data_IF_330989118895
#
_entry.id   IF_330989118895
#
_cell.length_a   1.000
_cell.length_b   1.000
_cell.length_c   1.000
_cell.angle_alpha   90.00
_cell.angle_beta   90.00
_cell.angle_gamma   90.00
#
_symmetry.space_group_name_H-M   'P 1'
#
loop_
_entity.id
_entity.type
_entity.pdbx_description
1 polymer ?
#
# COMPACT_ATOMS: atom_id res chain seq x y z
N UNK A 1 -62.46 35.32 -2.21
CA UNK A 1 -61.66 34.58 -1.04
C UNK A 1 -61.30 33.65 -2.10
N UNK A 2 -60.17 33.49 -2.10
CA UNK A 2 -58.75 32.51 -2.13
C UNK A 2 -57.88 33.16 -2.54
N UNK A 3 -57.07 32.58 -1.65
CA UNK A 3 -55.39 32.28 -1.34
C UNK A 3 -54.92 31.14 -2.06
N UNK A 4 -54.36 31.83 -2.98
CA UNK A 4 -53.57 30.62 -3.86
C UNK A 4 -51.84 30.56 -2.93
N UNK A 5 -51.52 29.95 -2.18
CA UNK A 5 -50.18 29.59 -1.97
C UNK A 5 -49.58 29.10 -2.73
N UNK A 6 -48.23 29.39 -3.10
CA UNK A 6 -47.08 28.73 -3.94
C UNK A 6 -46.04 28.98 -2.15
N UNK A 7 -45.96 27.51 -2.03
CA UNK A 7 -45.29 27.43 -1.39
C UNK A 7 -43.61 27.47 -1.81
N UNK A 8 -43.20 27.96 -1.20
CA UNK A 8 -41.54 28.26 -1.63
C UNK A 8 -40.30 27.19 -1.03
N UNK A 9 -41.32 25.97 -1.74
CA UNK A 9 -40.30 24.82 -1.45
C UNK A 9 -38.64 25.20 -2.10
N UNK A 10 -38.17 26.15 -1.06
CA UNK A 10 -36.36 26.28 -0.72
C UNK A 10 -35.99 24.52 -0.35
N UNK A 11 -36.23 23.82 -1.61
CA UNK A 11 -35.18 22.53 -0.66
C UNK A 11 -33.94 23.47 -0.89
N UNK A 12 -33.05 23.45 0.41
CA UNK A 12 -32.13 23.43 1.08
C UNK A 12 -31.29 22.25 0.27
N UNK A 13 -30.92 22.11 -0.96
CA UNK A 13 -29.86 21.36 -1.68
C UNK A 13 -28.58 21.23 -0.65
N UNK A 14 -28.30 20.93 0.20
CA UNK A 14 -26.98 20.68 0.88
C UNK A 14 -26.16 20.43 -0.39
N UNK A 15 -25.14 20.87 -0.67
CA UNK A 15 -23.94 20.70 -1.24
C UNK A 15 -23.35 19.33 -0.79
N UNK A 16 -24.14 18.29 -1.53
CA UNK A 16 -22.95 16.47 -0.89
C UNK A 16 -22.03 16.74 -2.11
N UNK A 17 -20.75 17.35 -0.86
CA UNK A 17 -19.91 17.32 -2.16
C UNK A 17 -19.18 15.59 -2.32
N UNK A 18 -18.94 15.18 -3.34
CA UNK A 18 -18.58 14.28 -4.00
C UNK A 18 -17.41 13.94 -3.03
N UNK A 19 -17.01 12.88 -1.97
CA UNK A 19 -15.81 12.39 -1.88
C UNK A 19 -14.85 12.43 -3.09
N UNK A 20 -15.56 11.37 -3.88
CA UNK A 20 -14.18 11.71 -4.69
C UNK A 20 -13.68 12.68 -5.37
N UNK A 21 -14.56 13.98 -5.27
CA UNK A 21 -13.85 15.07 -5.65
C UNK A 21 -12.96 15.65 -4.81
N UNK A 22 -13.29 15.42 -3.81
CA UNK A 22 -12.39 16.04 -2.28
C UNK A 22 -11.30 15.31 -2.46
N UNK A 23 -10.99 13.85 -2.66
CA UNK A 23 -10.12 13.19 -2.88
C UNK A 23 -9.20 13.66 -3.87
N UNK A 24 -9.87 13.84 -5.08
CA UNK A 24 -9.21 13.76 -6.74
C UNK A 24 -8.69 15.60 -6.07
N UNK A 25 -9.44 16.70 -5.15
CA UNK A 25 -8.73 17.69 -4.87
C UNK A 25 -7.07 17.89 -4.35
N UNK A 26 -7.68 16.80 -3.21
CA UNK A 26 -6.14 16.62 -2.31
C UNK A 26 -4.91 15.75 -3.24
N UNK A 27 -5.17 15.03 -4.15
CA UNK A 27 -4.41 14.59 -5.38
C UNK A 27 -3.33 15.46 -5.95
N UNK A 28 -4.31 16.13 -6.79
CA UNK A 28 -3.90 16.65 -7.87
C UNK A 28 -3.00 18.04 -7.27
N UNK A 29 -3.89 19.04 -5.93
CA UNK A 29 -3.33 20.12 -5.46
C UNK A 29 -1.83 19.81 -4.72
N UNK A 30 -1.59 19.33 -4.05
CA UNK A 30 -0.05 18.98 -3.53
C UNK A 30 0.71 18.61 -4.52
N UNK A 31 0.54 18.27 -5.54
CA UNK A 31 1.22 17.07 -6.74
C UNK A 31 2.74 17.81 -7.21
N UNK A 32 2.26 18.58 -7.87
CA UNK A 32 4.08 20.08 -7.84
C UNK A 32 4.36 19.88 -6.43
N UNK A 33 3.93 20.38 -5.21
CA UNK A 33 4.76 20.59 -4.10
C UNK A 33 5.52 19.30 -3.38
N UNK A 34 4.60 18.16 -4.17
CA UNK A 34 5.62 16.79 -2.94
C UNK A 34 5.87 15.79 -3.93
N UNK A 35 6.03 16.76 -5.53
CA UNK A 35 7.03 16.41 -6.52
C UNK A 35 6.54 14.82 -7.00
N UNK A 36 4.95 14.20 -6.49
CA UNK A 36 4.18 13.73 -7.59
C UNK A 36 4.72 12.95 -8.71
N UNK A 37 4.43 11.82 -9.67
CA UNK A 37 4.96 11.65 -10.92
C UNK A 37 4.05 12.30 -11.90
N UNK A 38 3.98 12.37 -12.94
CA UNK A 38 4.24 13.58 -14.11
C UNK A 38 2.36 13.10 -14.33
N UNK A 39 1.80 11.64 -13.90
CA UNK A 39 0.32 11.64 -14.41
C UNK A 39 -0.57 12.19 -12.93
N UNK A 40 -0.12 13.09 -12.41
CA UNK A 40 -0.81 13.29 -11.25
C UNK A 40 -0.53 14.89 -11.75
N UNK A 41 -0.48 15.48 -12.96
CA UNK A 41 -0.44 16.80 -13.67
C UNK A 41 -2.09 17.03 -13.98
N UNK A 42 -2.48 18.27 -13.23
CA UNK A 42 -3.82 18.30 -14.00
C UNK A 42 -3.71 18.65 -15.10
N UNK A 43 -4.92 18.01 -16.29
CA UNK A 43 -5.31 18.60 -17.41
C UNK A 43 -5.64 19.74 -17.08
N UNK A 44 -4.59 21.34 -17.71
CA UNK A 44 -4.64 22.36 -17.64
C UNK A 44 -6.05 23.24 -17.34
N UNK A 45 -6.97 22.55 -17.51
CA UNK A 45 -8.89 22.76 -18.23
C UNK A 45 -9.86 22.25 -17.08
N UNK A 46 -9.15 21.76 -16.28
CA UNK A 46 -10.26 20.91 -15.64
C UNK A 46 -10.86 21.58 -13.92
N UNK A 47 -10.01 22.34 -13.62
CA UNK A 47 -10.73 23.00 -12.38
C UNK A 47 -10.91 24.39 -12.69
N UNK A 48 -12.17 24.91 -12.07
CA UNK A 48 -12.47 26.14 -11.70
C UNK A 48 -13.17 25.70 -10.54
N UNK A 49 -12.66 26.13 -9.50
CA UNK A 49 -13.23 25.41 -8.08
C UNK A 49 -14.36 26.82 -7.68
N UNK A 50 -15.50 26.01 -8.10
CA UNK A 50 -17.21 26.27 -7.81
C UNK A 50 -17.39 25.41 -6.56
N UNK A 51 -16.98 24.31 -6.08
CA UNK A 51 -16.49 23.30 -5.07
C UNK A 51 -15.69 24.38 -3.69
N UNK A 52 -16.41 24.94 -2.93
CA UNK A 52 -16.42 25.64 -1.61
C UNK A 52 -16.24 24.56 -0.72
N UNK A 53 -14.94 23.73 -0.68
CA UNK A 53 -15.54 23.18 0.81
C UNK A 53 -13.83 22.56 1.41
N UNK A 54 -12.61 22.46 0.22
CA UNK A 54 -11.19 22.83 0.30
C UNK A 54 -10.70 23.98 0.62
N UNK A 55 -10.10 24.88 1.45
CA UNK A 55 -9.31 25.95 1.27
C UNK A 55 -7.95 25.76 1.19
N UNK A 56 -7.27 26.76 0.25
CA UNK A 56 -6.19 26.22 0.14
C UNK A 56 -5.01 26.24 0.88
N UNK A 57 -5.63 26.68 2.17
CA UNK A 57 -5.24 26.89 3.54
C UNK A 57 -5.36 25.11 4.08
N UNK A 58 -6.38 23.96 3.61
CA UNK A 58 -6.25 23.13 4.35
C UNK A 58 -5.14 21.89 3.61
N UNK A 59 -5.00 22.21 2.30
CA UNK A 59 -4.08 21.44 1.07
C UNK A 59 -2.70 22.05 1.85
N UNK A 60 -2.78 23.25 2.39
CA UNK A 60 -0.83 23.42 3.21
C UNK A 60 -0.80 23.05 4.52
N UNK A 61 -2.14 22.36 5.16
CA UNK A 61 -1.92 21.51 6.26
C UNK A 61 -1.72 20.25 5.82
N UNK A 62 -2.05 19.62 4.70
CA UNK A 62 -2.17 18.49 4.32
C UNK A 62 -0.26 17.92 3.93
N UNK A 63 0.26 19.16 3.25
CA UNK A 63 1.12 19.21 2.70
C UNK A 63 2.28 18.89 3.86
N UNK A 64 1.91 20.10 4.99
CA UNK A 64 2.91 19.75 6.62
C UNK A 64 2.18 18.52 7.18
N UNK A 65 1.19 17.94 6.99
CA UNK A 65 1.15 16.57 7.62
C UNK A 65 2.20 15.33 7.21
N UNK A 66 1.81 15.54 5.80
CA UNK A 66 3.01 14.42 4.86
C UNK A 66 4.07 15.06 5.16
N UNK A 67 4.78 15.83 5.11
CA UNK A 67 6.25 16.02 5.21
C UNK A 67 6.71 15.26 7.19
N UNK A 68 5.52 15.86 7.84
CA UNK A 68 5.75 15.67 9.00
C UNK A 68 5.80 14.00 9.36
N UNK A 69 4.70 13.31 9.06
CA UNK A 69 4.69 11.97 8.55
C UNK A 69 6.01 11.26 8.44
N UNK A 70 6.28 11.99 6.87
CA UNK A 70 7.77 11.65 6.77
C UNK A 70 8.99 11.37 7.51
N UNK A 71 9.14 12.80 8.39
CA UNK A 71 10.00 12.88 9.00
C UNK A 71 10.14 12.17 10.87
N UNK A 72 8.69 11.77 11.42
CA UNK A 72 8.23 10.93 12.09
C UNK A 72 8.92 9.42 11.93
N UNK A 73 8.23 9.06 11.00
CA UNK A 73 8.23 7.40 10.47
C UNK A 73 9.68 7.28 9.89
N UNK A 74 10.59 8.09 9.20
CA UNK A 74 11.94 7.42 8.91
C UNK A 74 12.19 7.07 7.88
N UNK A 75 13.66 6.12 7.49
CA UNK A 75 13.96 5.92 6.52
C UNK A 75 12.95 4.03 6.24
N UNK A 76 13.13 3.93 7.95
CA UNK A 76 12.45 2.31 7.73
C UNK A 76 10.73 2.07 7.32
N UNK A 77 10.43 3.44 7.60
CA UNK A 77 8.65 2.89 7.48
C UNK A 77 8.52 3.17 5.43
N UNK A 78 9.27 3.82 4.66
CA UNK A 78 9.28 3.51 3.25
C UNK A 78 9.50 1.67 2.97
N UNK A 79 10.39 1.56 3.89
CA UNK A 79 10.69 0.07 3.71
C UNK A 79 9.48 -1.10 3.87
N UNK A 80 9.31 -0.61 5.10
CA UNK A 80 7.83 -1.36 5.48
C UNK A 80 6.88 -0.91 4.43
N UNK A 81 6.53 0.15 4.27
CA UNK A 81 5.36 0.73 3.43
C UNK A 81 5.39 -0.37 2.01
N UNK A 82 6.63 -0.14 1.22
CA UNK A 82 7.28 -0.89 -0.05
C UNK A 82 7.07 -2.58 0.19
N UNK A 83 7.29 -3.14 0.97
CA UNK A 83 7.43 -3.91 1.61
C UNK A 83 5.95 -5.17 1.56
N UNK A 84 5.01 -4.06 1.82
CA UNK A 84 3.99 -4.49 2.12
C UNK A 84 3.00 -4.74 0.91
N UNK A 85 3.45 -4.47 -0.10
CA UNK A 85 2.93 -3.92 -2.10
C UNK A 85 3.89 -5.00 -2.68
N UNK A 86 2.36 -6.28 -3.53
CA UNK A 86 2.69 -7.12 -4.31
C UNK A 86 3.45 -6.95 -5.14
N UNK A 87 3.21 -5.54 -5.58
CA UNK A 87 3.90 -5.37 -6.57
C UNK A 87 5.96 -5.52 -6.82
N UNK A 88 5.88 -5.11 -5.58
CA UNK A 88 7.70 -5.24 -5.15
C UNK A 88 7.56 -6.24 -4.47
N UNK A 89 6.99 -7.45 -3.90
CA UNK A 89 7.26 -8.80 -3.78
C UNK A 89 7.36 -9.08 -5.34
N UNK A 90 6.42 -8.85 -6.11
CA UNK A 90 7.10 -10.02 -7.48
C UNK A 90 7.97 -9.54 -8.13
N UNK A 91 8.37 -7.66 -7.78
CA UNK A 91 9.61 -7.37 -8.62
C UNK A 91 10.99 -8.40 -7.94
N UNK A 92 10.97 -8.21 -6.65
CA UNK A 92 12.04 -9.02 -5.91
C UNK A 92 12.19 -10.38 -6.29
N UNK A 93 11.18 -11.39 -6.41
CA UNK A 93 11.14 -12.25 -6.46
C UNK A 93 11.39 -12.63 -7.95
N UNK A 94 11.55 -12.00 -8.63
CA UNK A 94 11.79 -11.97 -10.50
C UNK A 94 13.15 -11.49 -10.48
N UNK A 95 13.56 -10.32 -9.88
CA UNK A 95 14.92 -9.98 -9.56
C UNK A 95 16.26 -10.75 -9.27
N UNK A 96 15.92 -11.54 -8.16
CA UNK A 96 16.20 -12.01 -7.34
C UNK A 96 16.23 -13.58 -7.24
N UNK A 97 15.54 -13.94 -8.16
CA UNK A 97 14.72 -15.53 -8.45
C UNK A 97 16.01 -16.33 -7.81
N UNK A 98 17.30 -16.41 -8.37
CA UNK A 98 18.08 -17.62 -7.90
C UNK A 98 18.96 -17.05 -6.64
N UNK A 99 18.58 -16.18 -6.27
CA UNK A 99 19.07 -15.83 -4.94
C UNK A 99 18.27 -16.64 -3.75
N UNK A 100 17.07 -16.30 -4.22
CA UNK A 100 15.59 -16.84 -3.49
C UNK A 100 15.72 -18.39 -3.42
N UNK A 101 15.83 -18.48 -4.52
CA UNK A 101 15.60 -20.36 -4.63
C UNK A 101 16.65 -21.16 -4.11
N UNK A 102 17.71 -20.17 -4.03
CA UNK A 102 19.13 -21.12 -2.92
C UNK A 102 19.11 -20.78 -1.24
N UNK A 103 18.69 -19.80 -1.10
CA UNK A 103 18.10 -19.61 0.51
C UNK A 103 17.27 -20.56 0.74
N UNK A 104 16.20 -20.60 0.18
CA UNK A 104 14.86 -21.76 0.39
C UNK A 104 14.91 -23.17 -0.25
N UNK A 105 16.21 -23.86 -0.79
CA UNK A 105 16.69 -24.82 -1.04
C UNK A 105 16.56 -25.84 -0.07
N UNK A 106 17.38 -25.34 0.97
CA UNK A 106 17.59 -26.09 2.48
C UNK A 106 15.77 -26.47 2.88
N UNK A 107 15.10 -25.72 2.78
CA UNK A 107 13.70 -25.97 3.15
C UNK A 107 12.95 -26.93 2.58
N UNK A 108 13.26 -27.09 1.12
CA UNK A 108 12.74 -27.69 -0.20
C UNK A 108 13.13 -29.36 0.27
N UNK A 109 14.83 -29.18 0.53
CA UNK A 109 15.32 -30.45 0.64
C UNK A 109 14.83 -31.28 2.24
N UNK A 110 14.53 -30.42 2.77
CA UNK A 110 14.16 -30.62 4.34
C UNK A 110 12.59 -31.50 4.11
N UNK A 111 11.66 -30.73 3.33
CA UNK A 111 10.02 -31.13 2.99
C UNK A 111 10.36 -32.96 2.11
N UNK A 112 11.07 -32.79 1.56
CA UNK A 112 11.44 -34.00 0.40
C UNK A 112 11.35 -35.19 1.44
N UNK A 113 12.37 -34.97 2.44
CA UNK A 113 13.25 -36.01 3.19
C UNK A 113 12.10 -36.48 4.25
N UNK A 114 11.22 -35.36 4.68
CA UNK A 114 9.97 -35.49 5.56
C UNK A 114 9.22 -36.70 4.85
N UNK A 115 8.64 -36.25 3.36
CA UNK A 115 8.39 -36.57 2.59
C UNK A 115 8.02 -38.00 1.93
N UNK A 116 10.09 -38.44 1.98
CA UNK A 116 10.19 -39.69 1.59
C UNK A 116 9.86 -40.67 2.70
N UNK A 117 9.69 -39.86 4.05
CA UNK A 117 9.32 -41.26 5.43
C UNK A 117 8.45 -41.20 5.95
N UNK A 118 7.36 -40.64 4.98
CA UNK A 118 5.49 -40.66 5.10
C UNK A 118 4.97 -41.94 5.50
N UNK A 119 5.85 -43.17 4.97
CA UNK A 119 5.41 -44.95 5.62
C UNK A 119 5.62 -44.89 7.33
N UNK A 120 6.83 -44.28 7.35
CA UNK A 120 7.33 -44.69 8.87
C UNK A 120 7.15 -43.89 9.62
N UNK A 121 6.62 -42.54 9.26
CA UNK A 121 5.81 -41.24 10.30
C UNK A 121 4.36 -41.45 11.08
N UNK A 122 4.00 -41.35 11.93
CA UNK A 122 2.31 -40.88 12.31
C UNK A 122 1.79 -39.80 11.70
N UNK A 123 0.60 -39.86 11.15
CA UNK A 123 -0.16 -38.61 10.40
C UNK A 123 0.61 -37.30 10.97
N UNK A 124 0.03 -37.72 12.43
CA UNK A 124 -0.19 -35.93 12.90
C UNK A 124 1.61 -35.94 13.31
N UNK A 125 2.62 -36.33 13.51
CA UNK A 125 3.81 -36.47 13.55
C UNK A 125 4.11 -35.73 12.60
N UNK A 126 4.20 -36.24 11.01
CA UNK A 126 3.94 -35.54 9.95
C UNK A 126 3.53 -34.57 9.56
N UNK A 127 2.25 -33.91 9.36
CA UNK A 127 1.70 -32.64 10.04
C UNK A 127 2.22 -31.38 11.24
N UNK A 128 3.19 -32.19 11.84
CA UNK A 128 3.67 -30.93 12.54
C UNK A 128 4.67 -30.77 12.25
N UNK A 129 5.08 -31.63 11.71
CA UNK A 129 7.02 -31.46 10.91
C UNK A 129 6.78 -30.64 9.89
N UNK A 130 5.81 -30.40 8.73
CA UNK A 130 5.58 -30.29 7.84
C UNK A 130 5.61 -28.93 8.05
N UNK A 131 3.99 -28.05 8.86
CA UNK A 131 3.41 -27.02 8.93
C UNK A 131 4.59 -26.62 9.70
N UNK A 132 5.47 -26.99 10.88
CA UNK A 132 6.37 -26.33 11.52
C UNK A 132 7.23 -25.65 10.09
N UNK A 133 8.04 -26.36 9.29
CA UNK A 133 8.62 -26.05 8.02
C UNK A 133 8.44 -24.64 7.33
N UNK A 134 6.69 -25.28 6.88
CA UNK A 134 6.53 -24.06 6.34
C UNK A 134 6.01 -23.08 6.99
N UNK A 135 6.10 -23.36 8.12
CA UNK A 135 5.99 -22.00 9.00
C UNK A 135 7.39 -20.95 8.78
N UNK A 136 8.22 -21.59 9.34
CA UNK A 136 10.12 -21.39 9.17
C UNK A 136 10.40 -20.72 7.94
N UNK A 137 9.76 -21.70 6.53
CA UNK A 137 10.35 -21.12 5.37
C UNK A 137 9.72 -19.85 5.37
N UNK A 138 8.79 -20.03 5.10
CA UNK A 138 7.20 -18.20 5.02
C UNK A 138 8.21 -17.12 5.51
N UNK A 139 8.88 -17.53 7.41
CA UNK A 139 9.22 -16.56 8.09
C UNK A 139 11.05 -16.03 7.42
N UNK A 140 11.35 -17.21 6.85
CA UNK A 140 12.59 -16.58 6.45
C UNK A 140 12.84 -15.94 4.99
N UNK A 141 11.65 -16.58 4.29
CA UNK A 141 11.75 -15.75 2.85
C UNK A 141 11.11 -14.52 3.64
N UNK A 142 10.19 -14.02 4.06
CA UNK A 142 9.85 -12.39 4.73
C UNK A 142 11.19 -11.86 5.24
N UNK A 143 11.47 -12.37 6.34
CA UNK A 143 13.11 -11.84 6.19
C UNK A 143 14.27 -11.30 5.19
N UNK A 144 14.17 -12.42 4.12
CA UNK A 144 15.14 -12.26 2.95
C UNK A 144 14.54 -10.85 2.25
N UNK A 145 12.90 -11.09 2.08
CA UNK A 145 12.33 -10.06 0.96
C UNK A 145 12.74 -8.79 2.20
N UNK A 146 12.80 -8.74 3.13
CA UNK A 146 12.42 -7.14 4.18
C UNK A 146 14.20 -6.63 3.97
N UNK A 147 15.68 -7.77 4.01
CA UNK A 147 16.55 -7.27 3.86
C UNK A 147 17.08 -6.68 2.75
N UNK A 148 16.45 -7.69 1.11
CA UNK A 148 16.83 -7.43 0.16
C UNK A 148 16.09 -5.99 -0.40
N UNK A 149 14.90 -5.67 0.25
CA UNK A 149 13.97 -4.22 -0.09
C UNK A 149 14.59 -2.99 0.86
N UNK A 150 14.97 -3.28 1.82
CA UNK A 150 16.46 -2.17 2.56
C UNK A 150 17.22 -2.06 1.64
N UNK A 151 18.27 -3.29 1.26
CA UNK A 151 19.32 -3.29 0.77
C UNK A 151 19.06 -2.43 -0.69
N UNK A 152 18.02 -2.41 -1.29
CA UNK A 152 17.78 -1.49 -2.63
C UNK A 152 17.38 -0.31 -2.20
N UNK A 153 16.33 -0.03 -1.11
CA UNK A 153 16.09 1.44 -1.26
C UNK A 153 16.92 2.43 -0.45
N UNK A 154 18.06 1.41 0.48
CA UNK A 154 19.03 2.37 1.10
C UNK A 154 20.50 2.41 -0.15
N UNK A 155 20.17 1.61 -1.18
CA UNK A 155 21.52 2.09 -2.38
C UNK A 155 20.87 2.60 -3.51
N UNK A 156 20.23 3.30 -3.40
CA UNK A 156 19.28 4.12 -4.14
C UNK A 156 19.44 5.46 -4.18
#
# INVERSE_FOLDING_TARGET
AQKGSYENNATTEEEVVDAQETVLFYYISPANTLEMPLNCETPRFMYQPDSALADHHDVRKAIEEIRRKKEECGPDYLIDFVFDKDYWINYISRRYASFITEHTQVFVDEMEEIEAKTENINEYDYLTKMNALVTEKNQSEQKLYHQLTKNILINL
#
